data_IF_358447909464
#
_entry.id   IF_358447909464
#
_cell.length_a   1.000
_cell.length_b   1.000
_cell.length_c   1.000
_cell.angle_alpha   90.00
_cell.angle_beta   90.00
_cell.angle_gamma   90.00
#
_symmetry.space_group_name_H-M   'P 1'
#
loop_
_entity.id
_entity.type
_entity.pdbx_description
1 polymer ?
#
# COMPACT_ATOMS: atom_id res chain seq x y z
N UNK A 1 18.10 2.40 -8.99
CA UNK A 1 17.61 1.55 -8.09
C UNK A 1 18.41 1.64 -7.38
N UNK A 2 18.16 1.60 -5.84
CA UNK A 2 19.21 1.23 -4.53
C UNK A 2 18.85 -0.43 -4.03
N UNK A 3 20.09 -0.58 -4.47
CA UNK A 3 20.94 -1.91 -3.88
C UNK A 3 20.69 -1.93 -2.04
N UNK A 4 20.03 -0.55 -1.23
CA UNK A 4 19.90 -1.08 0.24
C UNK A 4 18.25 -1.13 0.76
N UNK A 5 17.86 -0.61 -0.08
CA UNK A 5 16.43 -0.53 0.09
C UNK A 5 15.80 -1.88 -1.28
N UNK A 6 16.56 -2.33 -2.29
CA UNK A 6 15.46 -2.93 -3.07
C UNK A 6 14.25 -1.71 -3.87
N UNK A 7 14.43 -0.83 -3.62
CA UNK A 7 12.98 -0.01 -4.58
C UNK A 7 14.18 1.13 -5.72
N UNK A 8 13.08 1.78 -6.00
CA UNK A 8 13.56 2.42 -7.31
C UNK A 8 13.99 4.52 -6.29
N UNK A 9 15.01 4.41 -6.49
CA UNK A 9 15.12 6.13 -5.87
C UNK A 9 14.72 7.05 -6.71
N UNK A 10 15.20 6.79 -7.88
CA UNK A 10 14.69 7.95 -9.03
C UNK A 10 13.82 7.10 -10.35
N UNK A 11 12.91 7.22 -10.92
CA UNK A 11 12.81 6.77 -12.55
C UNK A 11 12.60 8.26 -13.38
N UNK A 12 13.20 8.18 -14.33
CA UNK A 12 14.11 9.09 -15.29
C UNK A 12 13.06 8.33 -16.35
N UNK A 13 12.23 9.22 -17.59
CA UNK A 13 11.25 8.37 -18.82
C UNK A 13 11.65 9.78 -19.93
N UNK A 14 12.69 9.54 -20.80
CA UNK A 14 12.47 10.76 -21.58
C UNK A 14 12.77 12.12 -21.11
N UNK A 15 13.54 12.05 -20.04
CA UNK A 15 13.61 13.21 -19.62
C UNK A 15 12.73 14.25 -18.14
N UNK A 16 11.99 13.43 -18.31
CA UNK A 16 11.28 13.67 -17.28
C UNK A 16 10.89 12.66 -15.92
N UNK A 17 11.50 13.44 -15.05
CA UNK A 17 11.64 12.54 -13.48
C UNK A 17 10.06 12.65 -12.95
N UNK A 18 9.99 11.31 -13.01
CA UNK A 18 8.72 10.54 -12.22
C UNK A 18 8.40 10.38 -10.55
N UNK A 19 9.32 10.19 -9.52
CA UNK A 19 9.54 9.96 -8.62
C UNK A 19 10.45 11.18 -8.05
N UNK A 20 10.16 12.14 -6.65
CA UNK A 20 10.57 12.89 -6.05
C UNK A 20 10.96 12.86 -4.90
N UNK A 21 10.80 11.42 -4.61
CA UNK A 21 11.35 10.77 -3.19
C UNK A 21 11.43 9.38 -3.54
N UNK A 22 11.90 7.93 -2.64
CA UNK A 22 12.15 7.26 -3.04
C UNK A 22 11.12 6.19 -3.54
N UNK A 23 10.87 5.23 -4.00
CA UNK A 23 9.83 4.33 -4.10
C UNK A 23 10.22 3.62 -2.52
N UNK A 24 8.81 3.31 -1.89
CA UNK A 24 8.94 2.05 -0.96
C UNK A 24 7.97 1.66 -0.56
N UNK A 25 8.24 0.42 0.07
CA UNK A 25 7.18 -0.79 0.30
C UNK A 25 6.05 -0.29 1.32
N UNK A 26 5.09 -0.38 0.94
CA UNK A 26 4.20 -0.46 2.09
C UNK A 26 3.18 -1.13 2.98
N UNK A 27 3.66 -1.05 3.96
CA UNK A 27 2.03 -1.92 4.97
C UNK A 27 1.41 -0.83 5.80
N UNK A 28 1.35 0.51 6.01
CA UNK A 28 0.60 1.29 6.66
C UNK A 28 -0.32 1.83 6.43
N UNK A 29 -1.62 1.78 6.97
CA UNK A 29 -2.39 2.87 6.31
C UNK A 29 -3.15 3.75 7.92
N UNK A 30 -3.43 4.55 7.50
CA UNK A 30 -3.68 6.01 8.68
C UNK A 30 -4.92 5.22 9.59
N UNK A 31 -5.01 4.57 10.64
CA UNK A 31 -5.95 3.76 11.33
C UNK A 31 -7.37 4.97 11.53
N UNK A 32 -8.74 3.90 10.62
CA UNK A 32 -9.76 4.57 10.92
C UNK A 32 -10.43 4.13 12.16
N UNK A 33 -11.60 4.92 12.33
CA UNK A 33 -12.35 5.01 13.93
C UNK A 33 -12.50 3.22 14.41
N UNK A 34 -13.08 2.49 12.84
CA UNK A 34 -13.19 1.24 13.02
C UNK A 34 -12.02 0.15 13.16
N UNK A 35 -10.57 0.84 13.40
CA UNK A 35 -9.22 -0.28 13.61
C UNK A 35 -9.07 -0.15 14.75
N UNK A 36 -10.37 1.17 15.51
CA UNK A 36 -9.79 1.29 17.14
C UNK A 36 -9.14 0.40 18.32
N UNK A 37 -9.42 -1.04 17.48
CA UNK A 37 -9.07 -2.10 18.43
C UNK A 37 -8.17 -2.55 18.27
N UNK A 38 -7.66 -2.90 16.22
CA UNK A 38 -6.75 -3.56 16.06
C UNK A 38 -5.65 -2.79 15.88
N UNK A 39 -5.56 -1.23 15.79
CA UNK A 39 -4.57 -0.63 15.71
C UNK A 39 -3.62 -0.45 16.92
N UNK A 40 -4.20 -0.99 17.89
CA UNK A 40 -3.13 -0.70 19.25
C UNK A 40 -1.99 -2.52 18.73
N UNK A 41 -2.55 -3.55 18.32
CA UNK A 41 -1.62 -4.92 17.62
C UNK A 41 -0.89 -4.48 16.69
N UNK A 42 -1.70 -3.15 15.84
CA UNK A 42 -0.18 -2.62 14.30
C UNK A 42 0.87 -1.61 15.05
N UNK A 43 0.33 -0.74 16.00
CA UNK A 43 1.29 -0.09 16.95
C UNK A 43 2.56 -1.29 17.58
N UNK A 44 1.84 -2.61 18.51
CA UNK A 44 2.46 -3.04 19.11
C UNK A 44 3.81 -3.83 17.98
N UNK A 45 3.33 -4.46 17.24
CA UNK A 45 3.46 -4.86 16.23
C UNK A 45 4.81 -3.75 15.58
N UNK A 46 4.89 -3.00 15.52
CA UNK A 46 5.85 -1.32 15.07
C UNK A 46 5.42 -1.17 13.43
N UNK A 47 4.16 -1.77 12.91
CA UNK A 47 3.75 -1.29 11.72
C UNK A 47 4.00 -0.06 11.11
N UNK A 48 3.83 1.23 12.24
CA UNK A 48 3.92 2.35 11.32
C UNK A 48 5.55 2.84 11.39
N UNK A 49 6.20 2.25 11.65
CA UNK A 49 8.00 2.39 11.84
C UNK A 49 8.40 1.04 11.32
N UNK A 50 8.01 1.38 10.21
CA UNK A 50 8.62 0.11 9.38
C UNK A 50 9.85 0.40 8.11
N UNK A 51 10.86 -0.39 8.11
CA UNK A 51 12.17 -0.02 7.46
C UNK A 51 12.33 -1.59 6.34
N UNK A 52 12.86 -0.98 5.28
CA UNK A 52 12.73 -2.08 4.30
C UNK A 52 14.47 -2.62 4.19
N UNK A 53 15.18 -3.54 3.93
CA UNK A 53 16.99 -3.80 3.93
C UNK A 53 16.53 -4.71 2.57
N UNK A 54 17.87 -4.62 1.64
CA UNK A 54 17.84 -5.61 0.34
C UNK A 54 19.28 -6.40 1.02
N UNK A 55 19.15 -7.76 0.67
CA UNK A 55 20.52 -8.40 1.44
C UNK A 55 20.87 -8.61 -0.14
N UNK A 56 20.64 -8.97 -1.40
CA UNK A 56 21.19 -9.21 -2.10
C UNK A 56 20.29 -8.55 -3.41
N UNK A 57 21.40 -8.31 -4.94
CA UNK A 57 20.47 -7.58 -5.72
C UNK A 57 21.53 -8.12 -7.18
N UNK A 58 20.87 -8.70 -8.00
CA UNK A 58 21.22 -9.22 -9.44
C UNK A 58 20.85 -8.07 -10.10
N UNK A 59 21.09 -8.11 -11.37
CA UNK A 59 21.19 -7.02 -12.63
C UNK A 59 21.40 -8.32 -13.81
N UNK A 60 20.73 -8.35 -14.57
CA UNK A 60 21.00 -9.42 -15.94
C UNK A 60 20.40 -8.61 -17.13
N UNK A 61 21.26 -8.22 -18.12
CA UNK A 61 21.15 -7.46 -19.84
C UNK A 61 20.32 -8.96 -20.23
N UNK A 62 19.09 -8.97 -20.46
CA UNK A 62 18.19 -9.92 -21.39
C UNK A 62 18.35 -9.41 -23.57
N UNK A 63 18.36 -10.41 -24.15
CA UNK A 63 18.70 -10.68 -25.33
C UNK A 63 17.77 -9.55 -26.19
N UNK A 64 16.80 -9.60 -25.58
CA UNK A 64 15.49 -8.24 -25.99
C UNK A 64 15.88 -7.18 -25.73
N UNK A 65 16.99 -6.63 -25.13
CA UNK A 65 17.02 -5.51 -24.36
C UNK A 65 16.97 -4.97 -23.11
N UNK A 66 15.77 -5.70 -22.65
CA UNK A 66 15.22 -5.42 -21.55
C UNK A 66 16.61 -5.62 -20.60
N UNK A 67 15.89 -5.03 -19.02
CA UNK A 67 17.06 -5.63 -17.71
C UNK A 67 16.25 -6.10 -16.65
N UNK A 68 16.91 -7.06 -16.03
CA UNK A 68 15.63 -8.14 -15.04
C UNK A 68 17.28 -7.70 -13.50
N UNK A 69 16.13 -6.81 -13.06
CA UNK A 69 16.60 -6.83 -11.47
C UNK A 69 15.79 -8.10 -10.76
N UNK A 70 16.67 -8.60 -9.92
CA UNK A 70 16.20 -9.63 -8.85
C UNK A 70 17.13 -9.32 -7.73
N UNK A 71 16.21 -9.19 -6.33
CA UNK A 71 16.06 -8.55 -5.37
C UNK A 71 15.66 -9.53 -4.43
N UNK A 72 16.49 -9.70 -3.17
CA UNK A 72 15.82 -10.43 -1.90
C UNK A 72 15.77 -9.60 -0.48
N UNK A 73 14.98 -8.82 -0.17
CA UNK A 73 14.92 -8.10 0.89
C UNK A 73 13.71 -8.71 1.80
N UNK A 74 13.91 -7.66 3.25
CA UNK A 74 13.26 -7.90 4.23
C UNK A 74 12.70 -6.72 4.97
N UNK A 75 11.22 -6.68 5.23
CA UNK A 75 10.60 -5.51 6.38
C UNK A 75 11.15 -6.02 7.76
N UNK A 76 11.44 -5.00 8.64
CA UNK A 76 11.65 -5.22 9.99
C UNK A 76 10.97 -3.60 10.63
N UNK A 77 10.60 -3.64 12.15
CA UNK A 77 10.51 -2.40 12.54
C UNK A 77 11.57 -2.48 13.02
N UNK A 78 12.05 -1.05 13.82
CA UNK A 78 13.03 -0.60 13.86
C UNK A 78 13.94 -1.32 14.73
N UNK A 79 13.33 -1.89 16.42
CA UNK A 79 13.74 -2.85 17.01
C UNK A 79 13.17 -4.23 17.53
N UNK A 80 12.86 -4.74 15.95
CA UNK A 80 12.26 -6.57 15.90
C UNK A 80 12.82 -6.84 15.01
N UNK A 81 12.24 -8.11 14.86
CA UNK A 81 12.88 -9.00 13.87
C UNK A 81 12.38 -9.00 12.72
N UNK A 82 12.45 -9.34 11.58
CA UNK A 82 12.24 -9.42 10.23
C UNK A 82 10.91 -9.80 10.06
N UNK A 83 10.28 -9.70 9.69
CA UNK A 83 8.26 -10.50 9.50
C UNK A 83 7.95 -10.56 8.03
N UNK A 84 8.27 -9.77 7.21
CA UNK A 84 8.02 -9.84 5.79
C UNK A 84 9.44 -10.49 4.99
N UNK A 85 9.50 -11.26 4.40
CA UNK A 85 10.79 -11.52 3.61
C UNK A 85 10.15 -11.45 2.22
N UNK A 86 10.97 -10.38 0.99
CA UNK A 86 10.56 -10.34 0.04
C UNK A 86 11.44 -10.86 -1.03
N UNK A 87 10.79 -11.39 -1.97
CA UNK A 87 11.55 -12.13 -3.30
C UNK A 87 11.28 -11.13 -4.58
N UNK A 88 11.55 -9.68 -5.03
CA UNK A 88 11.51 -9.01 -5.65
C UNK A 88 11.55 -8.93 -7.34
N UNK A 89 11.43 -9.35 -8.52
CA UNK A 89 11.95 -9.35 -9.61
C UNK A 89 11.01 -7.85 -10.40
N UNK A 90 12.12 -7.43 -11.30
CA UNK A 90 12.05 -6.15 -11.58
C UNK A 90 12.33 -5.97 -12.92
N UNK A 91 12.18 -6.33 -13.71
CA UNK A 91 11.78 -6.25 -15.78
C UNK A 91 11.86 -4.87 -16.26
N UNK A 92 12.93 -3.93 -16.88
CA UNK A 92 12.66 -2.83 -17.57
C UNK A 92 12.80 -2.67 -18.76
N UNK A 93 11.83 -3.37 -19.75
CA UNK A 93 11.78 -3.04 -20.90
C UNK A 93 12.77 -1.56 -22.06
N UNK A 94 13.03 -2.08 -23.08
CA UNK A 94 13.58 -1.02 -24.15
C UNK A 94 12.40 0.45 -24.04
N UNK A 95 11.10 -0.16 -23.93
CA UNK A 95 9.93 0.96 -24.47
C UNK A 95 9.52 1.77 -23.29
N UNK A 96 10.28 1.51 -21.96
CA UNK A 96 10.26 1.97 -20.50
C UNK A 96 9.27 1.80 -19.60
N UNK A 97 8.68 0.28 -20.20
CA UNK A 97 7.45 -0.43 -18.88
C UNK A 97 8.74 -0.98 -18.35
N UNK A 98 8.11 -0.77 -16.75
CA UNK A 98 8.80 -1.80 -15.70
C UNK A 98 7.64 -2.39 -15.22
N UNK A 99 7.96 -4.11 -15.02
CA UNK A 99 7.46 -5.43 -15.02
C UNK A 99 7.73 -5.39 -13.74
N UNK A 100 6.79 -5.76 -12.61
CA UNK A 100 7.47 -5.97 -11.15
C UNK A 100 6.42 -7.55 -10.89
N UNK A 101 7.30 -8.68 -10.15
CA UNK A 101 6.41 -9.46 -9.41
C UNK A 101 7.57 -9.98 -8.11
N UNK A 102 6.45 -9.87 -7.12
CA UNK A 102 7.13 -10.04 -5.60
C UNK A 102 6.26 -11.50 -5.33
N UNK A 103 7.19 -12.37 -4.49
CA UNK A 103 7.16 -12.88 -3.82
C UNK A 103 7.36 -12.65 -2.20
N UNK A 104 5.95 -12.75 -1.36
CA UNK A 104 6.06 -11.78 0.63
C UNK A 104 5.61 -13.04 1.00
N UNK A 105 6.81 -13.55 1.70
CA UNK A 105 6.75 -14.33 2.72
C UNK A 105 6.66 -13.62 4.09
N UNK A 106 4.97 -14.01 5.05
CA UNK A 106 5.15 -13.35 6.18
C UNK A 106 5.52 -14.21 7.26
N UNK A 107 6.27 -14.28 8.03
CA UNK A 107 6.35 -14.79 9.28
C UNK A 107 5.61 -15.32 9.80
N UNK A 108 5.22 -16.82 10.05
CA UNK A 108 3.95 -17.16 11.36
C UNK A 108 4.43 -17.27 12.83
N UNK A 109 5.89 -17.32 12.83
CA UNK A 109 6.27 -17.02 14.46
C UNK A 109 5.68 -15.47 14.77
N UNK A 110 5.60 -14.68 14.14
CA UNK A 110 5.41 -13.21 14.32
C UNK A 110 3.44 -13.21 14.79
N UNK A 111 3.16 -14.18 14.24
CA UNK A 111 1.58 -14.51 14.46
C UNK A 111 1.62 -14.53 16.10
N UNK A 112 2.25 -15.80 16.49
CA UNK A 112 2.14 -16.59 17.56
C UNK A 112 2.80 -15.35 18.46
N UNK A 113 3.84 -15.01 18.42
CA UNK A 113 4.35 -13.73 19.90
C UNK A 113 3.63 -12.79 20.46
N UNK A 114 2.46 -12.72 19.87
CA UNK A 114 1.16 -12.14 20.05
C UNK A 114 0.08 -12.79 21.14
N UNK A 115 0.02 -14.05 20.76
CA UNK A 115 -0.75 -15.20 20.93
C UNK A 115 -0.13 -15.42 22.38
N UNK A 116 1.40 -15.46 22.77
CA UNK A 116 1.46 -15.75 23.89
C UNK A 116 1.16 -14.26 25.20
N UNK A 117 1.48 -13.23 24.52
CA UNK A 117 0.84 -12.71 25.51
C UNK A 117 -0.26 -12.52 25.87
N UNK A 118 -1.38 -13.19 25.36
CA UNK A 118 -2.67 -13.20 25.66
C UNK A 118 -3.03 -14.92 25.71
N UNK A 119 -2.34 -15.90 26.30
CA UNK A 119 -2.84 -16.66 26.69
C UNK A 119 -3.71 -16.93 27.73
N UNK A 120 -3.75 -16.34 28.35
CA UNK A 120 -5.07 -15.93 29.28
C UNK A 120 -6.17 -15.66 28.76
N UNK A 121 -6.38 -15.65 27.30
CA UNK A 121 -7.53 -15.16 26.56
C UNK A 121 -7.54 -16.48 25.56
N UNK A 122 -7.17 -18.14 25.84
CA UNK A 122 -7.85 -19.03 25.50
C UNK A 122 -9.33 -19.24 25.55
N UNK A 123 -9.92 -19.53 24.23
CA UNK A 123 -11.10 -19.66 24.38
C UNK A 123 -12.05 -18.73 24.13
N UNK A 124 -12.18 -17.56 24.51
CA UNK A 124 -12.98 -16.75 24.36
C UNK A 124 -12.96 -15.82 23.21
N UNK A 125 -14.11 -16.89 22.33
CA UNK A 125 -14.32 -16.61 20.98
C UNK A 125 -15.30 -14.95 20.96
N UNK A 126 -14.32 -14.16 21.78
CA UNK A 126 -14.40 -12.37 22.09
C UNK A 126 -14.59 -11.81 20.80
N UNK A 127 -15.82 -11.69 19.75
CA UNK A 127 -15.83 -11.57 18.78
C UNK A 127 -15.39 -9.75 18.40
N UNK A 128 -15.07 -8.98 19.72
CA UNK A 128 -14.88 -7.77 19.98
C UNK A 128 -13.45 -7.47 19.68
N UNK A 129 -12.64 -8.79 19.89
CA UNK A 129 -11.04 -8.24 19.75
C UNK A 129 -10.14 -9.42 19.06
N UNK A 130 -9.40 -8.48 18.21
CA UNK A 130 -8.87 -9.05 17.21
C UNK A 130 -7.56 -10.20 18.44
N UNK A 131 -7.12 -11.18 17.81
CA UNK A 131 -6.70 -11.59 18.18
C UNK A 131 -4.91 -11.60 18.23
N UNK A 132 -5.02 -11.50 16.55
CA UNK A 132 -3.90 -11.49 15.94
C UNK A 132 -3.54 -10.01 14.69
N UNK A 133 -2.56 -9.50 14.71
CA UNK A 133 -2.38 -8.45 14.46
C UNK A 133 -2.51 -8.54 12.75
N UNK A 134 -3.53 -8.32 11.87
CA UNK A 134 -3.18 -8.74 10.40
C UNK A 134 -2.66 -7.55 9.79
N UNK A 135 -2.55 -7.23 8.61
CA UNK A 135 -1.43 -6.11 7.49
C UNK A 135 -2.74 -5.33 7.66
N UNK A 136 -2.65 -3.74 8.07
CA UNK A 136 -3.21 -3.12 7.21
C UNK A 136 -3.87 -2.78 5.72
N UNK A 137 -2.56 -2.64 5.46
CA UNK A 137 -2.26 -2.67 4.19
C UNK A 137 -0.78 -3.28 3.48
N UNK A 138 -1.30 -3.92 1.82
CA UNK A 138 0.42 -4.53 1.36
C UNK A 138 0.27 -3.69 0.09
N UNK A 139 1.38 -2.97 -0.03
CA UNK A 139 1.30 -2.32 -1.52
C UNK A 139 2.82 -1.60 -1.39
N UNK A 140 2.82 -0.87 -2.20
CA UNK A 140 4.10 0.12 -2.63
C UNK A 140 3.62 1.47 -2.50
N UNK A 141 4.68 2.82 -2.02
CA UNK A 141 4.26 4.14 -2.26
C UNK A 141 5.18 4.89 -3.53
N UNK A 142 4.52 5.91 -4.05
CA UNK A 142 5.35 6.48 -4.59
C UNK A 142 5.09 8.01 -4.52
N UNK A 143 6.07 8.99 -4.47
CA UNK A 143 5.95 10.66 -4.21
C UNK A 143 6.12 10.93 -5.47
N UNK A 144 5.02 11.16 -6.17
CA UNK A 144 5.31 12.14 -7.57
C UNK A 144 5.10 13.87 -7.42
N UNK A 145 5.49 14.24 -8.74
CA UNK A 145 5.54 15.57 -8.81
C UNK A 145 3.96 16.08 -8.27
N UNK A 146 3.40 17.25 -7.56
CA UNK A 146 2.07 17.26 -7.50
C UNK A 146 1.87 17.96 -8.47
N UNK A 147 2.39 17.85 -9.24
CA UNK A 147 1.71 18.87 -10.38
C UNK A 147 0.99 17.38 -11.69
N UNK A 148 1.14 16.13 -10.93
CA UNK A 148 0.83 14.78 -11.72
C UNK A 148 -0.46 14.65 -10.57
N UNK A 149 -2.06 15.58 -11.23
CA UNK A 149 -2.93 15.56 -10.37
C UNK A 149 -4.22 14.89 -10.67
N UNK A 150 -3.86 14.52 -12.21
CA UNK A 150 -5.11 14.20 -12.33
C UNK A 150 -4.83 12.40 -12.97
N UNK A 151 -6.31 12.43 -12.46
CA UNK A 151 -6.43 10.37 -12.70
C UNK A 151 -7.47 10.48 -13.11
N UNK A 152 -7.06 8.63 -13.73
CA UNK A 152 -8.15 8.34 -15.09
C UNK A 152 -7.62 7.07 -14.69
N UNK A 153 -9.11 6.45 -14.14
CA UNK A 153 -9.04 4.76 -13.69
C UNK A 153 -10.42 4.03 -14.07
N UNK A 154 -9.91 2.97 -13.90
CA UNK A 154 -11.34 1.88 -14.46
C UNK A 154 -11.31 0.75 -13.43
N UNK A 155 -12.23 0.93 -12.35
CA UNK A 155 -12.43 0.18 -10.73
C UNK A 155 -13.78 0.36 -9.82
N UNK A 156 -13.79 0.22 -8.45
CA UNK A 156 -15.13 0.50 -8.52
C UNK A 156 -15.18 2.37 -8.02
N UNK A 157 -15.55 3.17 -8.10
CA UNK A 157 -16.06 4.64 -8.15
C UNK A 157 -17.44 4.87 -8.59
N UNK A 158 -17.55 6.26 -8.49
CA UNK A 158 -16.70 7.41 -8.17
C UNK A 158 -15.96 7.72 -6.71
N UNK A 159 -16.93 7.38 -5.71
CA UNK A 159 -16.61 6.98 -4.44
C UNK A 159 -15.81 6.21 -4.09
N UNK A 160 -14.69 6.74 -2.76
CA UNK A 160 -14.25 5.66 -2.21
C UNK A 160 -14.47 4.23 -2.35
N UNK A 161 -13.76 2.92 -2.39
CA UNK A 161 -13.99 1.84 -2.20
C UNK A 161 -13.14 0.67 -1.71
N UNK A 162 -13.48 -0.55 -0.42
CA UNK A 162 -12.54 -1.10 0.06
C UNK A 162 -13.31 -2.37 -0.23
N UNK A 163 -12.66 -3.16 -0.02
CA UNK A 163 -13.01 -4.98 -0.03
C UNK A 163 -14.51 -4.37 0.67
N UNK A 164 -14.60 -4.60 1.60
CA UNK A 164 -16.28 -4.51 2.37
C UNK A 164 -16.85 -3.41 2.53
N UNK A 165 -16.33 -2.42 1.66
CA UNK A 165 -16.63 -0.87 1.54
C UNK A 165 -16.84 -0.60 0.39
N UNK A 166 -17.95 -1.27 -0.75
CA UNK A 166 -17.95 -1.04 -2.30
C UNK A 166 -19.39 -0.44 -2.76
N UNK A 167 -20.16 -0.49 -1.78
CA UNK A 167 -21.65 -0.58 -2.32
C UNK A 167 -22.57 0.95 -3.25
N UNK A 168 -21.82 2.17 -2.77
CA UNK A 168 -21.89 2.91 -3.03
C UNK A 168 -21.24 3.31 -4.24
N UNK A 169 -20.54 2.85 -4.77
CA UNK A 169 -19.53 2.24 -5.76
C UNK A 169 -19.84 1.25 -7.00
N UNK A 170 -19.79 1.69 -8.41
CA UNK A 170 -20.22 0.87 -9.13
C UNK A 170 -18.79 0.75 -9.86
N UNK A 171 -18.45 -0.53 -11.14
CA UNK A 171 -17.21 -1.19 -11.89
C UNK A 171 -17.18 -0.14 -12.84
N UNK A 172 -16.48 0.82 -12.99
CA UNK A 172 -16.78 1.67 -14.76
C UNK A 172 -15.40 2.39 -14.89
N UNK A 173 -15.43 3.74 -15.39
CA UNK A 173 -14.45 4.11 -16.25
C UNK A 173 -14.10 5.21 -15.80
N UNK A 174 -13.16 6.21 -15.06
CA UNK A 174 -13.63 7.07 -13.83
C UNK A 174 -12.72 8.20 -14.15
N UNK A 175 -12.57 9.49 -14.23
CA UNK A 175 -11.80 10.90 -14.38
C UNK A 175 -11.76 12.03 -12.75
N UNK A 176 -10.63 12.15 -12.33
CA UNK A 176 -11.05 13.03 -11.43
C UNK A 176 -9.71 14.02 -11.28
N UNK A 177 -9.67 14.68 -10.06
CA UNK A 177 -8.18 15.02 -10.02
C UNK A 177 -7.87 14.47 -8.19
N UNK A 178 -7.03 14.96 -8.25
CA UNK A 178 -6.10 13.82 -7.09
C UNK A 178 -6.83 14.45 -5.92
N UNK A 179 -7.30 16.26 -5.73
CA UNK A 179 -7.85 16.73 -4.75
C UNK A 179 -8.84 16.33 -4.06
N UNK A 180 -9.96 16.13 -5.70
CA UNK A 180 -11.66 15.45 -5.65
C UNK A 180 -11.65 13.65 -4.67
N UNK A 181 -10.46 12.92 -4.76
CA UNK A 181 -10.62 11.66 -4.23
C UNK A 181 -10.75 11.82 -2.87
N UNK A 182 -10.28 13.16 -2.45
CA UNK A 182 -9.91 12.82 -0.66
C UNK A 182 -11.52 13.39 -0.04
N UNK A 183 -11.70 12.27 0.96
CA UNK A 183 -12.74 12.75 1.84
C UNK A 183 -12.25 12.85 3.23
N UNK A 184 -12.78 14.26 3.16
CA UNK A 184 -12.28 15.44 4.30
C UNK A 184 -13.26 14.98 5.96
N UNK A 185 -12.90 13.77 6.09
CA UNK A 185 -13.11 13.12 7.19
C UNK A 185 -12.57 13.97 8.97
N UNK A 186 -14.03 14.67 9.53
CA UNK A 186 -13.41 15.34 10.46
C UNK A 186 -12.20 15.30 11.56
N UNK A 187 -12.08 13.64 12.12
CA UNK A 187 -10.43 13.15 12.30
C UNK A 187 -9.88 12.59 11.35
N UNK A 188 -8.85 13.17 10.60
CA UNK A 188 -8.11 12.50 9.56
C UNK A 188 -8.01 11.14 9.79
N UNK A 189 -8.21 9.81 8.81
CA UNK A 189 -8.02 8.40 8.53
C UNK A 189 -7.55 8.11 7.03
N UNK A 190 -7.48 7.09 6.78
CA UNK A 190 -7.70 6.41 5.83
C UNK A 190 -9.28 6.78 5.23
N UNK A 191 -8.50 7.09 3.57
CA UNK A 191 -9.53 7.47 2.57
C UNK A 191 -9.41 7.55 1.32
N UNK A 192 -10.20 7.71 0.48
CA UNK A 192 -9.70 7.82 -1.03
C UNK A 192 -9.25 6.39 -1.96
N UNK A 193 -9.57 5.24 -1.45
CA UNK A 193 -8.99 4.22 -1.64
C UNK A 193 -9.78 3.98 -2.99
N UNK A 194 -9.37 3.27 -3.87
CA UNK A 194 -10.31 2.55 -4.81
C UNK A 194 -9.55 1.15 -5.31
N UNK A 195 -10.83 0.27 -5.00
CA UNK A 195 -10.65 -1.30 -4.74
C UNK A 195 -10.85 -1.95 -6.37
N UNK A 196 -10.31 -2.87 -6.68
CA UNK A 196 -10.61 -3.87 -8.25
C UNK A 196 -10.52 -3.06 -9.26
N UNK A 197 -9.59 -2.81 -9.15
CA UNK A 197 -9.01 -1.71 -10.53
C UNK A 197 -7.93 -2.08 -11.30
N UNK A 198 -8.42 -2.54 -12.59
CA UNK A 198 -7.37 -2.81 -13.39
C UNK A 198 -6.63 -2.27 -14.11
N UNK A 199 -6.80 -1.01 -14.22
CA UNK A 199 -5.80 0.50 -14.42
C UNK A 199 -6.29 1.59 -13.77
N UNK A 200 -5.21 1.90 -13.38
CA UNK A 200 -5.37 3.75 -12.40
C UNK A 200 -3.65 4.32 -13.42
N UNK A 201 -4.56 5.68 -14.03
CA UNK A 201 -3.40 6.38 -15.01
C UNK A 201 -3.24 7.86 -13.90
N UNK A 202 -2.31 8.75 -13.42
CA UNK A 202 -2.03 9.63 -13.11
C UNK A 202 -1.15 10.62 -13.94
N UNK A 203 -1.62 11.92 -14.32
CA UNK A 203 -0.78 12.55 -15.06
C UNK A 203 -0.96 14.27 -14.91
N UNK A 204 -0.53 15.10 -15.70
CA UNK A 204 0.31 16.31 -15.73
C UNK A 204 0.43 16.61 -17.29
N UNK A 205 0.13 17.94 -17.80
CA UNK A 205 0.52 18.68 -19.07
C UNK A 205 1.42 17.80 -19.93
N UNK A 206 2.37 17.28 -19.17
CA UNK A 206 3.92 16.79 -19.95
C UNK A 206 3.88 14.72 -19.84
N UNK A 207 3.31 14.56 -18.86
CA UNK A 207 3.89 13.19 -18.46
C UNK A 207 2.26 12.67 -17.96
N UNK A 208 2.54 11.49 -18.08
CA UNK A 208 1.94 10.07 -17.46
C UNK A 208 2.03 8.96 -16.84
N UNK A 209 1.86 8.53 -15.83
CA UNK A 209 2.51 7.44 -15.00
C UNK A 209 1.10 6.77 -15.32
N UNK A 210 0.52 5.20 -16.07
CA UNK A 210 -0.24 4.27 -15.74
C UNK A 210 0.35 3.29 -15.24
N UNK A 211 -0.12 2.50 -14.37
CA UNK A 211 -0.34 1.53 -13.48
C UNK A 211 -1.33 0.72 -13.86
N UNK A 212 -1.38 -1.20 -14.27
CA UNK A 212 -1.94 -2.04 -14.88
C UNK A 212 -1.74 -3.44 -14.19
N UNK A 213 -2.26 -4.43 -14.11
CA UNK A 213 -1.96 -5.46 -13.63
C UNK A 213 -3.08 -6.38 -14.41
N UNK A 214 -2.80 -7.91 -14.56
CA UNK A 214 -3.66 -8.73 -15.17
C UNK A 214 -4.94 -9.14 -13.95
N UNK A 215 -4.30 -9.12 -12.58
CA UNK A 215 -5.30 -9.15 -11.20
C UNK A 215 -5.30 -7.93 -11.20
N UNK A 216 -6.70 -7.95 -10.84
CA UNK A 216 -7.16 -6.05 -10.11
C UNK A 216 -6.65 -5.85 -8.73
N UNK A 217 -6.33 -4.24 -9.09
CA UNK A 217 -4.92 -3.57 -7.81
C UNK A 217 -6.04 -3.06 -6.68
N UNK A 218 -5.79 -2.46 -5.80
CA UNK A 218 -6.26 -1.10 -5.21
C UNK A 218 -5.55 -0.54 -4.96
N UNK A 219 -5.86 1.10 -5.20
CA UNK A 219 -5.05 2.28 -5.15
C UNK A 219 -5.51 3.57 -4.18
N UNK A 220 -4.54 4.55 -4.15
CA UNK A 220 -5.09 5.57 -3.15
C UNK A 220 -4.03 7.08 -3.78
N UNK A 221 -4.88 8.05 -4.10
CA UNK A 221 -4.15 8.92 -4.58
C UNK A 221 -4.34 10.33 -3.83
N UNK A 222 -3.52 10.59 -3.38
CA UNK A 222 -3.68 11.18 -2.10
C UNK A 222 -2.54 12.70 -2.56
N UNK A 223 -2.56 14.12 -1.73
CA UNK A 223 -2.45 15.12 -1.84
C UNK A 223 -1.52 14.90 0.07
N UNK A 224 -1.56 14.25 0.77
CA UNK A 224 -1.29 13.36 2.26
C UNK A 224 -0.34 12.65 2.35
N UNK A 225 0.23 12.34 3.22
CA UNK A 225 0.58 11.37 3.92
C UNK A 225 -0.03 10.17 4.79
N UNK A 226 0.14 9.07 4.37
CA UNK A 226 -0.45 8.01 5.98
C UNK A 226 0.16 8.83 7.10
N UNK A 227 1.21 8.61 7.16
CA UNK A 227 2.11 9.93 8.72
C UNK A 227 1.03 11.16 8.91
N UNK A 228 1.00 11.97 7.81
CA UNK A 228 0.27 13.16 8.53
C UNK A 228 -1.49 12.62 8.36
N UNK A 229 -1.93 11.67 8.19
CA UNK A 229 -3.04 11.60 8.35
C UNK A 229 -3.33 10.76 9.79
N UNK A 230 -2.18 10.12 9.84
CA UNK A 230 -2.26 9.51 11.53
C UNK A 230 -2.10 10.42 12.57
N UNK A 231 -1.10 11.41 12.51
CA UNK A 231 -0.82 12.60 13.44
C UNK A 231 -1.78 13.27 13.79
N UNK A 232 -2.69 14.04 12.51
CA UNK A 232 -3.24 15.01 13.47
C UNK A 232 -5.05 14.62 13.86
N UNK A 233 -4.92 15.38 14.60
CA UNK A 233 -6.35 14.94 15.37
C UNK A 233 -7.31 15.75 14.78
N UNK A 234 -7.49 16.78 13.62
CA UNK A 234 -8.16 16.96 13.06
C UNK A 234 -8.33 17.75 11.50
N UNK A 235 -9.20 17.50 10.71
CA UNK A 235 -8.94 17.69 9.26
C UNK A 235 -8.63 19.28 8.66
N UNK A 236 -8.25 20.14 9.34
CA UNK A 236 -8.09 21.49 9.46
C UNK A 236 -6.72 21.83 10.06
N UNK A 237 -6.25 21.08 10.63
CA UNK A 237 -4.95 20.57 11.23
C UNK A 237 -4.02 20.08 10.13
N UNK A 238 -4.31 19.29 9.10
CA UNK A 238 -3.50 18.71 7.87
C UNK A 238 -2.89 19.54 6.40
N UNK A 239 -1.58 19.27 6.84
CA UNK A 239 -0.74 20.03 5.87
C UNK A 239 0.05 18.89 4.55
N UNK A 240 -0.92 19.75 3.26
CA UNK A 240 -0.25 18.70 2.07
C UNK A 240 0.98 18.84 1.81
N UNK A 241 1.65 17.08 1.76
CA UNK A 241 3.25 16.84 1.44
C UNK A 241 4.08 17.41 0.24
N UNK A 242 3.12 18.39 0.05
CA UNK A 242 3.73 18.80 -1.48
C UNK A 242 4.13 17.96 -2.69
N UNK A 243 3.63 16.45 -2.64
CA UNK A 243 3.56 15.65 -3.48
C UNK A 243 2.53 15.35 -3.94
N UNK A 244 1.88 14.85 -4.89
CA UNK A 244 0.72 13.46 -5.24
C UNK A 244 1.34 11.97 -4.72
N UNK A 245 0.58 11.20 -3.69
CA UNK A 245 1.35 10.57 -3.12
C UNK A 245 0.17 9.41 -3.83
N UNK A 246 1.04 8.08 -4.04
CA UNK A 246 0.12 7.48 -5.04
C UNK A 246 0.57 5.77 -4.27
N UNK A 247 -0.30 5.72 -3.81
CA UNK A 247 0.26 3.89 -3.00
C UNK A 247 -0.73 3.12 -4.43
N UNK A 248 -0.01 1.77 -4.48
CA UNK A 248 -0.35 0.91 -5.38
C UNK A 248 -0.72 -0.44 -4.35
N UNK A 249 -1.59 -0.81 -4.39
CA UNK A 249 -1.43 -2.17 -3.62
C UNK A 249 -1.92 -3.19 -4.14
N UNK A 250 -1.27 -4.05 -3.57
CA UNK A 250 -2.00 -5.69 -3.75
C UNK A 250 -3.49 -5.84 -3.49
N UNK A 251 -3.93 -5.21 -2.11
CA UNK A 251 -4.89 -4.99 -1.28
C UNK A 251 -4.81 -4.74 0.09
N UNK A 252 -5.86 -3.42 0.68
CA UNK A 252 -6.13 -3.31 2.18
C UNK A 252 -6.90 -4.41 2.92
N UNK A 253 -6.81 -4.20 4.08
CA UNK A 253 -8.01 -4.94 5.28
C UNK A 253 -8.69 -4.18 4.87
N UNK A 254 -10.32 -4.79 5.08
CA UNK A 254 -11.57 -4.07 5.58
C UNK A 254 -11.50 -2.95 6.17
N UNK A 255 -12.57 -2.10 6.06
CA UNK A 255 -12.47 -0.82 7.39
C UNK A 255 -14.20 -0.72 7.46
N UNK A 256 -14.67 -1.70 7.09
CA UNK A 256 -16.54 -1.33 7.21
C UNK A 256 -16.76 -2.08 8.79
N UNK A 257 -15.82 -2.61 9.70
CA UNK A 257 -16.77 -3.04 11.05
C UNK A 257 -14.90 -2.67 11.73
N UNK A 258 -15.76 -3.25 13.13
CA UNK A 258 -14.57 -3.23 14.27
C UNK A 258 -14.89 -1.94 15.35
N UNK A 259 -15.38 -0.91 15.22
CA UNK A 259 -15.80 0.53 16.01
C UNK A 259 -16.19 0.09 17.26
N UNK A 260 -17.34 -0.58 17.10
CA UNK A 260 -18.25 -0.96 18.74
C UNK A 260 -19.44 -2.21 18.18
N UNK A 261 -19.03 -3.10 16.88
CA UNK A 261 -19.59 -4.45 16.55
C UNK A 261 -18.24 -5.21 16.53
N UNK A 262 -18.93 -6.09 15.99
CA UNK A 262 -17.66 -7.54 15.48
C UNK A 262 -16.60 -6.86 15.21
N UNK A 263 -15.76 -8.06 14.74
CA UNK A 263 -14.31 -7.64 14.11
C UNK A 263 -14.34 -7.85 12.93
N UNK A 264 -13.32 -7.10 12.00
CA UNK A 264 -13.64 -7.87 11.03
C UNK A 264 -13.61 -8.92 10.56
N UNK A 265 -14.32 -9.41 9.00
CA UNK A 265 -14.49 -11.04 9.05
C UNK A 265 -13.13 -11.42 8.38
N UNK A 266 -13.02 -12.83 8.19
CA UNK A 266 -11.21 -13.28 8.40
C UNK A 266 -11.33 -12.88 6.68
N UNK A 267 -11.76 -13.15 6.07
CA UNK A 267 -12.06 -13.19 4.29
C UNK A 267 -11.53 -11.50 4.11
N UNK A 268 -11.98 -10.64 4.70
CA UNK A 268 -11.93 -8.79 4.62
C UNK A 268 -10.24 -8.56 5.53
N UNK A 269 -9.41 -9.27 5.93
CA UNK A 269 -8.27 -9.10 6.47
C UNK A 269 -7.26 -9.56 5.44
N UNK A 270 -5.46 -9.05 5.72
CA UNK A 270 -4.37 -9.43 5.08
C UNK A 270 -3.69 -10.44 6.41
N UNK A 271 -4.11 -11.41 6.60
CA UNK A 271 -3.47 -12.53 7.17
C UNK A 271 -3.05 -13.52 7.09
N UNK A 272 -2.89 -13.74 5.78
CA UNK A 272 -1.89 -15.33 4.78
C UNK A 272 -0.39 -14.76 5.41
N UNK A 273 -0.40 -15.96 5.34
CA UNK A 273 1.48 -16.05 5.30
C UNK A 273 2.37 -15.84 3.88
N UNK A 274 1.28 -16.22 2.80
CA UNK A 274 2.13 -15.83 1.33
C UNK A 274 1.61 -15.01 0.90
N UNK A 275 2.19 -14.05 -0.21
CA UNK A 275 1.48 -12.86 -0.90
C UNK A 275 2.34 -13.08 -2.08
N UNK A 276 1.87 -13.32 -3.24
CA UNK A 276 2.40 -12.74 -5.22
C UNK A 276 1.68 -11.49 -5.44
N UNK A 277 2.65 -10.39 -5.44
CA UNK A 277 1.87 -8.95 -5.98
C UNK A 277 2.82 -8.79 -6.91
N UNK A 278 1.99 -8.62 -8.42
CA UNK A 278 2.54 -7.95 -9.60
C UNK A 278 1.86 -6.70 -10.03
N UNK A 279 2.00 -5.82 -10.76
CA UNK A 279 1.77 -4.95 -11.41
C UNK A 279 3.11 -4.10 -12.37
N UNK A 280 2.87 -3.63 -13.42
CA UNK A 280 2.97 -2.67 -14.63
C UNK A 280 3.18 -1.32 -14.13
N UNK A 281 4.15 -0.49 -14.56
CA UNK A 281 4.48 0.64 -14.49
C UNK A 281 4.48 1.12 -16.09
N UNK A 282 3.98 2.51 -16.54
CA UNK A 282 3.71 2.59 -17.92
C UNK A 282 3.78 4.11 -18.08
#
# INVERSE_FOLDING_TARGET
>A
YNKLTGMFDSMIYKNHSFLKRPMEMNIWRAPTDNDRVVKRLWYEAGYDKMTQRAYNTTVEAQEDGSLKLHTTSSMAPIFRQRFLEIDAEWIITPDGIVRSSMEIERDAIMRGMYSEYFEDVTENDNPFQPNEAFLPRLGIRLFLSKRMNQAEYFGYGPHESYIDKRRASYLGKFTSRVCDLHEDYMRPQENGSHYHCEYVSVADDSRKLTVYNEQPLSFNLSEYTEEELTTKGHNYELEKSGYTVFCIDYRQSGIGSGSCGPQLAKEYRLDDTHYTFSFHLK
#
